data_IF_821012381881
#
_entry.id   IF_821012381881
#
_cell.length_a   1.000
_cell.length_b   1.000
_cell.length_c   1.000
_cell.angle_alpha   90.00
_cell.angle_beta   90.00
_cell.angle_gamma   90.00
#
_symmetry.space_group_name_H-M   'P 1'
#
loop_
_entity.id
_entity.type
_entity.pdbx_description
1 polymer ?
#
# COMPACT_ATOMS: atom_id res chain seq x y z
N UNK A 1 -23.47 23.07 -21.55
CA UNK A 1 -23.10 21.57 -21.34
C UNK A 1 -21.71 20.95 -20.44
N UNK A 2 -21.84 20.29 -19.36
CA UNK A 2 -20.77 20.10 -18.32
C UNK A 2 -19.62 19.17 -19.23
N UNK A 3 -18.30 19.50 -18.97
CA UNK A 3 -17.41 18.99 -19.45
C UNK A 3 -17.52 16.99 -18.62
N UNK A 4 -17.56 16.58 -19.94
CA UNK A 4 -17.19 14.83 -19.10
C UNK A 4 -16.15 14.60 -17.91
N UNK A 5 -15.97 14.16 -16.85
CA UNK A 5 -15.43 13.57 -16.48
C UNK A 5 -14.00 13.23 -17.10
N UNK A 6 -12.93 13.16 -16.48
CA UNK A 6 -11.36 12.48 -16.84
C UNK A 6 -11.93 11.03 -16.75
N UNK A 7 -11.10 9.88 -17.28
CA UNK A 7 -11.05 8.84 -17.19
C UNK A 7 -10.11 8.99 -15.94
N UNK A 8 -10.70 7.24 -14.84
CA UNK A 8 -9.87 7.09 -13.64
C UNK A 8 -8.50 6.83 -14.12
N UNK A 9 -8.02 7.22 -12.41
CA UNK A 9 -6.75 6.56 -12.58
C UNK A 9 -6.28 5.05 -12.32
N UNK A 10 -5.35 4.71 -12.30
CA UNK A 10 -4.92 3.32 -11.67
C UNK A 10 -4.35 3.60 -10.67
N UNK A 11 -4.87 2.35 -9.76
CA UNK A 11 -3.82 2.40 -8.40
C UNK A 11 -2.30 2.45 -8.62
N UNK A 12 -1.62 3.30 -7.55
CA UNK A 12 -0.04 3.21 -7.42
C UNK A 12 0.33 2.07 -6.38
N UNK A 13 1.43 1.13 -7.03
CA UNK A 13 1.72 0.08 -5.72
C UNK A 13 3.10 0.47 -5.83
N UNK A 14 3.54 1.87 -5.10
CA UNK A 14 4.58 1.53 -4.49
C UNK A 14 5.77 0.77 -3.80
N UNK A 15 6.64 -0.07 -4.65
CA UNK A 15 7.87 -0.77 -4.24
C UNK A 15 8.77 -0.24 -2.91
N UNK A 16 8.77 -1.17 -1.95
CA UNK A 16 9.31 -0.86 -0.82
C UNK A 16 10.11 -1.79 -0.21
N UNK A 17 11.00 -1.66 0.61
CA UNK A 17 11.92 -2.49 1.19
C UNK A 17 11.35 -2.49 2.42
N UNK A 18 11.56 -3.65 2.75
CA UNK A 18 10.77 -4.39 3.92
C UNK A 18 12.68 -3.95 5.05
N UNK A 19 11.84 -3.14 6.10
CA UNK A 19 13.30 -2.39 7.19
C UNK A 19 13.65 -0.90 6.71
N UNK A 20 12.85 -0.81 5.70
CA UNK A 20 13.05 0.68 5.18
C UNK A 20 11.63 1.95 5.66
N UNK A 21 11.85 2.75 5.94
CA UNK A 21 10.45 3.86 6.10
C UNK A 21 8.95 3.82 5.18
N UNK A 22 8.35 4.01 5.32
CA UNK A 22 7.20 4.42 4.54
C UNK A 22 7.34 4.49 3.39
N UNK A 23 6.45 4.48 2.19
CA UNK A 23 6.67 5.49 1.34
C UNK A 23 5.53 6.80 1.52
N UNK A 24 5.74 7.79 0.61
CA UNK A 24 4.69 8.67 0.89
C UNK A 24 3.00 8.26 0.56
N UNK A 25 2.16 8.63 1.58
CA UNK A 25 0.52 8.54 1.46
C UNK A 25 0.64 6.76 1.51
N UNK A 26 1.13 6.22 2.30
CA UNK A 26 0.00 4.84 2.28
C UNK A 26 -0.96 4.57 2.82
N UNK A 27 -1.49 4.18 1.81
CA UNK A 27 -3.19 3.95 2.12
C UNK A 27 -3.38 2.94 3.52
N UNK A 28 -3.95 3.42 5.20
CA UNK A 28 -4.27 2.74 6.05
C UNK A 28 -5.53 2.04 5.63
N UNK A 29 -5.55 0.28 6.67
CA UNK A 29 -6.71 0.14 6.73
C UNK A 29 -7.78 0.79 7.64
N UNK A 30 -8.73 0.91 7.13
CA UNK A 30 -10.08 1.66 8.13
C UNK A 30 -10.13 1.33 9.85
N UNK A 31 -10.07 2.33 10.75
CA UNK A 31 -10.35 2.12 11.86
C UNK A 31 -8.78 1.28 12.94
N UNK A 32 -7.84 1.20 11.94
CA UNK A 32 -6.59 0.78 11.76
C UNK A 32 -5.87 2.03 12.19
N UNK A 33 -4.80 2.04 13.54
CA UNK A 33 -4.14 3.27 13.62
C UNK A 33 -2.87 2.96 13.40
N UNK A 34 -2.44 1.38 12.93
CA UNK A 34 -0.83 0.84 12.31
C UNK A 34 -1.15 0.14 11.52
N UNK A 35 -1.83 -0.35 10.65
CA UNK A 35 -2.06 -0.86 9.34
C UNK A 35 -2.03 -0.02 8.07
N UNK A 36 -1.59 -0.63 7.29
CA UNK A 36 -1.85 -0.35 6.06
C UNK A 36 -1.61 -1.26 4.77
N UNK A 37 -2.16 -1.45 3.23
CA UNK A 37 -2.96 -2.16 2.57
C UNK A 37 -1.03 -2.36 2.23
N UNK A 38 -1.01 -3.99 1.79
CA UNK A 38 0.37 -4.11 1.13
C UNK A 38 0.32 -5.24 -0.20
N UNK A 39 0.99 -5.38 -0.73
CA UNK A 39 0.89 -6.09 -1.82
C UNK A 39 2.52 -6.96 -1.99
N UNK A 40 2.22 -7.85 -2.05
CA UNK A 40 3.69 -9.12 -2.83
C UNK A 40 2.91 -10.20 -3.84
N UNK A 41 4.00 -10.70 -4.27
CA UNK A 41 3.78 -11.40 -5.14
C UNK A 41 4.69 -12.59 -4.89
N UNK A 42 3.91 -14.15 -5.59
CA UNK A 42 5.12 -15.58 -5.11
C UNK A 42 4.25 -15.92 -6.38
N UNK A 43 5.99 -16.22 -7.12
CA UNK A 43 5.22 -17.07 -8.46
C UNK A 43 4.72 -16.75 -9.20
N UNK A 44 4.62 -14.80 -9.71
CA UNK A 44 3.87 -13.78 -10.35
C UNK A 44 2.44 -14.09 -9.95
N UNK A 45 1.71 -14.51 -9.03
CA UNK A 45 0.42 -13.82 -8.05
C UNK A 45 0.54 -13.62 -7.25
N UNK A 46 -0.49 -12.42 -7.30
CA UNK A 46 -0.54 -11.13 -6.77
C UNK A 46 -0.87 -11.80 -4.95
N UNK A 47 -0.48 -11.39 -3.57
CA UNK A 47 -0.93 -11.81 -2.39
C UNK A 47 -1.19 -10.08 -1.88
N UNK A 48 -2.70 -9.84 -1.28
CA UNK A 48 -2.52 -8.62 -0.57
C UNK A 48 -2.40 -9.67 0.95
N UNK A 49 -1.88 -8.49 1.72
CA UNK A 49 -1.34 -8.58 2.92
C UNK A 49 -1.61 -7.28 4.02
N UNK A 50 -0.67 -6.80 5.14
CA UNK A 50 -0.48 -5.98 6.18
C UNK A 50 0.85 -5.47 5.92
N UNK A 51 1.04 -4.30 6.46
CA UNK A 51 2.44 -3.55 6.53
C UNK A 51 2.29 -2.92 7.60
N UNK A 52 2.66 -2.56 8.80
CA UNK A 52 3.06 -1.87 10.03
C UNK A 52 4.45 -1.31 10.10
N UNK A 53 3.77 -0.04 10.82
CA UNK A 53 5.33 0.49 11.32
C UNK A 53 5.95 0.25 12.90
N UNK A 54 7.38 0.04 12.31
CA UNK A 54 7.57 -1.02 13.68
C UNK A 54 9.22 0.37 14.03
N UNK A 55 9.36 0.70 14.63
CA UNK A 55 10.98 1.59 14.71
C UNK A 55 10.94 2.04 14.19
N UNK A 56 9.92 3.23 12.86
CA UNK A 56 9.63 4.06 12.05
C UNK A 56 10.14 2.89 10.45
N UNK A 57 10.19 2.12 10.41
CA UNK A 57 10.18 1.20 9.76
C UNK A 57 9.10 0.26 8.95
N UNK A 58 9.06 -0.24 8.31
CA UNK A 58 8.17 -1.23 7.23
C UNK A 58 8.37 -2.55 7.67
N UNK A 59 7.87 -3.34 8.75
CA UNK A 59 7.75 -5.07 8.81
C UNK A 59 6.29 -5.17 7.85
N UNK A 60 5.79 -6.25 7.75
CA UNK A 60 5.03 -7.09 6.98
C UNK A 60 4.17 -8.38 7.51
N UNK A 61 3.29 -8.88 6.91
CA UNK A 61 2.80 -10.07 7.06
C UNK A 61 2.00 -10.40 5.75
N UNK A 62 1.87 -12.05 5.34
CA UNK A 62 1.38 -12.03 3.70
C UNK A 62 0.59 -13.78 4.23
#
# INVERSE_FOLDING_TARGET
MAKPNPPPKEDTWAFQPIGSPFPDNPVKAMGQQNMYVALWYKHGKPVHGRAWNNGGVVECSF
#
